data_IF_156557037340
#
_entry.id   IF_156557037340
#
_cell.length_a   1.000
_cell.length_b   1.000
_cell.length_c   1.000
_cell.angle_alpha   90.00
_cell.angle_beta   90.00
_cell.angle_gamma   90.00
#
_symmetry.space_group_name_H-M   'P 1'
#
loop_
_entity.id
_entity.type
_entity.pdbx_description
1 polymer ?
#
# COMPACT_ATOMS: atom_id res chain seq x y z
N UNK A 1 -28.40 23.76 -14.27
CA UNK A 1 -27.17 23.18 -14.04
C UNK A 1 -27.20 23.29 -12.37
N UNK A 2 -27.57 22.02 -11.70
CA UNK A 2 -27.06 21.82 -10.62
C UNK A 2 -25.63 21.90 -10.31
N UNK A 3 -24.85 22.70 -9.79
CA UNK A 3 -23.31 23.10 -9.25
C UNK A 3 -22.89 22.03 -8.78
N UNK A 4 -21.84 21.72 -9.81
CA UNK A 4 -20.26 20.68 -9.43
C UNK A 4 -20.02 20.32 -7.96
N UNK A 5 -20.14 21.57 -7.22
CA UNK A 5 -19.72 21.94 -6.10
C UNK A 5 -20.67 21.32 -4.81
N UNK A 6 -21.83 21.33 -5.08
CA UNK A 6 -22.95 20.67 -4.55
C UNK A 6 -23.00 19.38 -4.42
N UNK A 7 -22.99 18.59 -5.97
CA UNK A 7 -22.59 17.00 -6.01
C UNK A 7 -21.27 16.50 -5.24
N UNK A 8 -19.88 17.34 -5.32
CA UNK A 8 -18.93 16.90 -4.51
C UNK A 8 -19.36 16.96 -3.45
N UNK A 9 -20.15 17.86 -2.69
CA UNK A 9 -20.41 17.92 -1.22
C UNK A 9 -21.56 16.80 -0.74
N UNK A 10 -22.42 16.54 -1.91
CA UNK A 10 -23.28 15.48 -1.87
C UNK A 10 -22.40 13.91 -1.82
N UNK A 11 -21.14 13.55 -2.32
CA UNK A 11 -20.50 12.75 -2.52
C UNK A 11 -19.39 12.82 -1.13
N UNK A 12 -18.99 13.54 -0.80
CA UNK A 12 -18.09 13.55 0.41
C UNK A 12 -18.65 13.80 1.89
N UNK A 13 -20.16 14.08 2.01
CA UNK A 13 -21.02 13.78 2.76
C UNK A 13 -21.79 12.42 2.88
N UNK A 14 -21.48 11.93 1.78
CA UNK A 14 -22.21 10.17 1.41
C UNK A 14 -21.15 9.21 2.51
N UNK A 15 -20.01 10.07 2.04
CA UNK A 15 -18.49 8.95 2.39
C UNK A 15 -18.27 9.47 3.70
N UNK A 16 -18.79 10.21 4.54
CA UNK A 16 -18.24 10.97 5.68
C UNK A 16 -19.26 9.94 6.15
N UNK A 17 -20.38 9.68 6.47
CA UNK A 17 -21.55 8.42 7.17
C UNK A 17 -21.18 7.49 7.41
N UNK A 18 -19.69 6.59 7.13
CA UNK A 18 -19.58 5.50 7.11
C UNK A 18 -18.51 5.15 7.66
N UNK A 19 -17.75 5.90 8.16
CA UNK A 19 -16.52 5.37 9.25
C UNK A 19 -16.38 6.82 9.77
N UNK A 20 -15.45 6.24 11.11
CA UNK A 20 -15.13 7.69 12.23
C UNK A 20 -14.50 8.16 12.02
N UNK A 21 -13.91 9.22 12.72
CA UNK A 21 -12.85 10.06 13.15
C UNK A 21 -11.61 9.74 11.93
N UNK A 22 -11.31 10.15 10.60
CA UNK A 22 -10.61 10.18 9.41
C UNK A 22 -9.59 11.09 9.79
N UNK A 23 -8.95 11.46 9.61
CA UNK A 23 -7.66 12.46 9.76
C UNK A 23 -7.52 12.87 8.05
N UNK A 24 -7.79 14.47 7.82
CA UNK A 24 -7.91 14.79 6.43
C UNK A 24 -6.43 14.32 5.64
N UNK A 25 -5.59 13.72 6.26
CA UNK A 25 -4.76 12.93 5.29
C UNK A 25 -4.85 11.88 5.36
N UNK A 26 -5.60 10.94 5.97
CA UNK A 26 -6.62 9.42 5.29
C UNK A 26 -7.57 9.83 4.35
N UNK A 27 -7.91 10.87 4.40
CA UNK A 27 -9.31 11.03 3.38
C UNK A 27 -8.49 11.65 1.85
N UNK A 28 -7.34 12.22 2.29
CA UNK A 28 -6.45 12.41 0.91
C UNK A 28 -5.95 11.14 0.03
N UNK A 29 -5.78 10.53 1.22
CA UNK A 29 -4.70 9.31 1.10
C UNK A 29 -5.98 8.21 0.04
N UNK A 30 -6.90 8.22 0.88
CA UNK A 30 -8.81 7.22 -0.07
C UNK A 30 -8.33 8.20 -1.74
N UNK A 31 -8.89 9.47 -1.86
CA UNK A 31 -8.86 10.07 -2.42
C UNK A 31 -8.30 10.07 -4.12
N UNK A 32 -6.71 10.12 -3.73
CA UNK A 32 -5.86 9.62 -4.38
C UNK A 32 -5.19 7.71 -4.49
N UNK A 33 -5.96 7.06 -4.04
CA UNK A 33 -5.80 5.53 -4.31
C UNK A 33 -5.90 5.30 -5.53
N UNK A 34 -4.79 4.84 -5.85
CA UNK A 34 -4.98 4.24 -7.72
C UNK A 34 -6.08 3.06 -7.78
N UNK A 35 -7.48 3.44 -8.20
CA UNK A 35 -8.37 2.25 -8.70
C UNK A 35 -7.73 0.78 -8.40
N UNK A 36 -8.40 -0.12 -8.35
CA UNK A 36 -7.92 -1.85 -8.24
C UNK A 36 -8.72 -1.82 -9.40
N UNK A 37 -7.71 -2.94 -10.16
CA UNK A 37 -7.80 -3.32 -11.63
C UNK A 37 -8.92 -4.21 -11.55
N UNK A 38 -9.34 -3.93 -12.74
CA UNK A 38 -11.29 -4.41 -12.87
C UNK A 38 -10.91 -6.09 -13.03
N UNK A 39 -11.40 -7.01 -12.30
CA UNK A 39 -11.24 -8.39 -12.21
C UNK A 39 -12.36 -8.98 -13.29
N UNK A 40 -12.48 -8.30 -14.37
CA UNK A 40 -13.60 -8.96 -15.42
C UNK A 40 -12.70 -8.52 -16.87
N UNK A 41 -11.72 -7.66 -16.50
CA UNK A 41 -11.14 -7.44 -17.76
C UNK A 41 -10.17 -8.37 -19.01
N UNK A 42 -10.17 -9.55 -18.53
CA UNK A 42 -9.37 -9.99 -19.09
C UNK A 42 -10.05 -11.24 -19.16
N UNK A 43 -11.67 -11.42 -18.60
CA UNK A 43 -12.85 -12.80 -19.43
C UNK A 43 -12.83 -12.80 -20.57
N UNK A 44 -12.75 -13.93 -21.62
CA UNK A 44 -13.30 -13.51 -22.99
C UNK A 44 -14.53 -14.09 -23.01
N UNK A 45 -15.59 -13.55 -23.41
CA UNK A 45 -16.58 -13.82 -23.66
C UNK A 45 -17.22 -14.53 -24.98
N UNK A 46 -18.20 -15.75 -24.31
CA UNK A 46 -18.53 -16.33 -25.84
C UNK A 46 -19.75 -16.58 -26.45
N UNK A 47 -20.54 -16.21 -25.64
CA UNK A 47 -21.97 -15.48 -25.92
C UNK A 47 -23.06 -16.55 -25.44
N UNK A 48 -22.28 -17.53 -24.68
CA UNK A 48 -22.83 -18.13 -23.94
C UNK A 48 -23.52 -17.74 -22.47
N UNK A 49 -24.45 -17.54 -22.02
CA UNK A 49 -24.96 -16.92 -20.70
C UNK A 49 -24.19 -18.21 -19.70
N UNK A 50 -24.40 -19.95 -19.81
CA UNK A 50 -23.44 -19.98 -18.46
C UNK A 50 -22.46 -20.16 -18.60
N UNK A 51 -22.00 -20.19 -19.44
CA UNK A 51 -20.32 -20.55 -19.75
C UNK A 51 -19.63 -18.55 -18.97
N UNK A 52 -20.31 -18.24 -19.57
CA UNK A 52 -20.00 -16.76 -19.42
C UNK A 52 -19.68 -16.36 -18.18
N UNK A 53 -21.33 -16.70 -17.41
CA UNK A 53 -20.99 -16.50 -16.06
C UNK A 53 -20.08 -17.00 -15.14
N UNK A 54 -20.23 -18.16 -15.57
CA UNK A 54 -19.23 -18.95 -14.98
C UNK A 54 -17.44 -18.52 -14.89
N UNK A 55 -17.28 -17.67 -16.11
CA UNK A 55 -16.27 -17.14 -16.26
C UNK A 55 -16.01 -16.47 -15.09
N UNK A 56 -16.81 -15.60 -15.44
CA UNK A 56 -17.19 -14.10 -14.82
C UNK A 56 -17.14 -14.25 -12.73
N UNK A 57 -17.48 -15.97 -12.53
CA UNK A 57 -17.55 -15.70 -11.17
C UNK A 57 -16.11 -16.00 -10.50
N UNK A 58 -15.88 -16.89 -11.66
CA UNK A 58 -14.02 -17.34 -11.22
C UNK A 58 -13.45 -16.48 -11.59
N UNK A 59 -13.21 -15.05 -12.23
CA UNK A 59 -12.70 -14.10 -11.70
C UNK A 59 -12.47 -13.21 -10.86
N UNK A 60 -13.82 -12.89 -10.76
CA UNK A 60 -14.42 -11.99 -9.16
C UNK A 60 -13.50 -13.48 -7.98
N UNK A 61 -14.23 -14.53 -7.83
CA UNK A 61 -13.21 -15.39 -6.72
C UNK A 61 -11.90 -14.74 -6.58
N UNK A 62 -10.79 -15.05 -8.05
CA UNK A 62 -9.82 -15.30 -7.72
C UNK A 62 -9.29 -13.54 -7.53
N UNK A 63 -10.18 -12.63 -7.92
CA UNK A 63 -9.90 -11.64 -7.61
C UNK A 63 -10.20 -10.45 -6.20
N UNK A 64 -10.75 -11.44 -5.26
CA UNK A 64 -11.06 -11.88 -4.12
C UNK A 64 -9.70 -12.26 -3.14
N UNK A 65 -9.45 -13.27 -3.78
CA UNK A 65 -8.46 -14.24 -3.13
C UNK A 65 -6.68 -13.46 -3.23
N UNK A 66 -6.71 -12.72 -4.40
CA UNK A 66 -5.65 -11.78 -4.62
C UNK A 66 -5.31 -10.90 -3.96
N UNK A 67 -6.45 -10.18 -3.67
CA UNK A 67 -6.91 -9.09 -2.60
C UNK A 67 -6.72 -9.59 -1.05
N UNK A 68 -6.89 -10.62 -1.03
CA UNK A 68 -6.95 -11.06 0.53
C UNK A 68 -5.42 -11.47 0.61
N UNK A 69 -4.74 -11.69 -0.39
CA UNK A 69 -2.89 -12.00 0.08
C UNK A 69 -2.22 -10.26 0.18
N UNK A 70 -2.63 -9.66 -0.82
CA UNK A 70 -1.73 -8.66 -0.80
C UNK A 70 -2.35 -7.72 0.80
N UNK A 71 -3.19 -7.69 1.41
CA UNK A 71 -4.03 -7.45 2.48
C UNK A 71 -3.44 -7.95 3.54
N UNK A 72 -3.01 -9.61 3.54
CA UNK A 72 -2.10 -10.19 4.55
C UNK A 72 -1.18 -10.01 4.52
N UNK A 73 -0.25 -9.66 3.29
CA UNK A 73 0.84 -9.57 2.88
C UNK A 73 1.25 -7.69 3.57
N UNK A 74 0.45 -7.01 2.98
CA UNK A 74 0.59 -5.67 4.07
C UNK A 74 0.14 -5.43 5.29
N UNK A 75 -0.60 -6.73 5.71
CA UNK A 75 -0.09 -6.94 7.49
C UNK A 75 0.93 -7.13 8.29
N UNK A 76 1.27 -8.88 7.54
CA UNK A 76 2.67 -8.72 8.07
C UNK A 76 3.60 -8.04 7.66
N UNK A 77 3.98 -7.01 6.58
CA UNK A 77 4.91 -6.26 6.52
C UNK A 77 4.52 -5.26 7.84
N UNK A 78 3.36 -4.42 8.20
CA UNK A 78 2.88 -3.72 8.99
C UNK A 78 2.82 -3.85 10.46
N UNK A 79 2.50 -5.20 10.66
CA UNK A 79 2.12 -6.05 11.67
C UNK A 79 3.10 -6.74 12.74
N UNK A 80 4.01 -7.85 11.46
CA UNK A 80 5.52 -8.43 12.16
C UNK A 80 6.33 -6.94 12.84
N UNK A 81 6.43 -7.71 13.82
CA UNK A 81 7.66 -6.55 14.66
C UNK A 81 8.86 -7.54 14.90
N UNK A 82 9.07 -8.59 14.29
CA UNK A 82 9.92 -9.79 14.87
C UNK A 82 11.64 -8.94 14.11
N UNK A 83 12.05 -8.33 13.34
CA UNK A 83 13.28 -8.39 12.73
C UNK A 83 13.62 -7.04 12.17
N UNK A 84 13.53 -6.09 13.23
CA UNK A 84 14.64 -5.05 13.84
C UNK A 84 15.51 -4.72 14.22
N UNK A 85 16.82 -3.80 14.65
CA UNK A 85 17.79 -3.62 14.98
C UNK A 85 18.59 -2.32 15.37
N UNK A 86 18.53 -1.59 16.21
CA UNK A 86 18.46 -0.10 16.10
C UNK A 86 20.23 0.43 17.15
N UNK A 87 20.62 1.12 15.96
CA UNK A 87 22.02 1.99 16.48
C UNK A 87 21.71 3.12 16.96
N UNK A 88 22.17 2.82 18.55
CA UNK A 88 22.17 3.71 19.53
C UNK A 88 23.96 5.18 19.59
N UNK A 89 23.37 6.41 19.21
CA UNK A 89 24.43 7.43 19.08
C UNK A 89 24.24 8.05 20.43
N UNK A 90 25.12 9.03 20.83
CA UNK A 90 25.32 9.46 21.81
C UNK A 90 24.69 10.84 21.66
N UNK A 91 24.98 11.34 20.08
CA UNK A 91 24.87 13.00 19.89
C UNK A 91 23.72 12.57 18.63
N UNK A 92 22.72 13.48 18.26
CA UNK A 92 21.69 13.62 17.11
C UNK A 92 22.93 13.58 15.78
N UNK A 93 23.70 14.42 16.09
CA UNK A 93 24.94 14.54 14.85
C UNK A 93 25.41 13.85 14.72
N UNK A 94 26.03 13.10 15.51
CA UNK A 94 26.91 11.55 15.15
C UNK A 94 25.77 10.62 14.49
N UNK A 95 24.14 10.34 14.68
CA UNK A 95 23.35 9.94 13.77
C UNK A 95 23.05 10.03 12.45
N UNK A 96 22.88 12.00 12.48
CA UNK A 96 22.92 12.11 11.06
C UNK A 96 24.60 12.06 10.04
N UNK A 97 25.52 12.22 10.70
CA UNK A 97 26.87 12.05 10.11
C UNK A 97 27.13 10.28 9.97
N UNK A 98 27.01 9.05 10.61
CA UNK A 98 26.98 8.16 10.30
C UNK A 98 26.17 8.02 8.98
N UNK A 99 24.34 8.28 9.06
CA UNK A 99 23.93 8.29 8.05
C UNK A 99 23.96 8.70 6.79
N UNK A 100 24.82 10.31 6.96
CA UNK A 100 25.71 10.65 5.61
C UNK A 100 26.67 10.06 4.67
N UNK A 101 27.48 9.67 5.86
CA UNK A 101 28.54 8.91 5.31
C UNK A 101 28.60 7.31 5.21
N UNK A 102 27.53 6.44 5.50
CA UNK A 102 27.18 5.71 5.38
C UNK A 102 26.28 5.87 3.67
N UNK A 103 25.94 6.86 3.51
CA UNK A 103 25.28 6.87 2.44
C UNK A 103 23.48 6.34 2.33
N UNK A 104 23.06 6.28 3.30
CA UNK A 104 21.28 5.99 4.04
C UNK A 104 20.77 6.92 4.34
N UNK A 105 21.26 8.38 4.11
CA UNK A 105 20.10 9.26 4.27
C UNK A 105 19.03 9.30 3.68
N UNK A 106 19.14 8.73 2.49
CA UNK A 106 18.31 8.75 1.06
C UNK A 106 17.02 7.55 1.42
N UNK A 107 17.44 6.59 2.02
CA UNK A 107 16.62 5.30 2.91
C UNK A 107 15.68 5.84 3.83
N UNK A 108 16.18 6.79 5.03
CA UNK A 108 15.52 6.84 5.75
C UNK A 108 16.51 7.52 7.08
N UNK A 109 15.97 7.62 8.18
CA UNK A 109 16.40 8.50 9.12
C UNK A 109 16.66 7.41 10.89
N UNK A 110 15.18 7.12 11.16
CA UNK A 110 14.58 6.05 11.72
C UNK A 110 14.31 4.70 11.67
N UNK A 111 13.97 4.40 10.43
CA UNK A 111 13.00 3.51 9.94
C UNK A 111 13.69 3.21 8.53
N UNK A 112 14.48 2.36 8.28
CA UNK A 112 15.02 2.02 7.11
C UNK A 112 14.72 0.77 6.69
N UNK A 113 14.24 0.57 5.10
CA UNK A 113 14.11 -1.13 4.93
C UNK A 113 15.93 -1.59 4.92
N UNK A 114 16.07 -2.96 5.46
CA UNK A 114 17.30 -3.43 5.72
C UNK A 114 18.20 -3.57 4.17
N UNK A 115 17.23 -4.63 3.33
CA UNK A 115 17.79 -4.73 2.34
C UNK A 115 18.08 -3.62 1.12
N UNK A 116 17.37 -2.30 1.47
CA UNK A 116 17.79 -1.07 0.37
C UNK A 116 19.29 -0.70 1.50
N UNK A 117 19.34 -0.82 3.23
CA UNK A 117 20.16 -0.56 3.66
C UNK A 117 21.84 -1.33 3.28
N UNK A 118 21.34 -3.05 3.50
CA UNK A 118 22.22 -3.63 2.56
C UNK A 118 22.81 -3.85 1.36
N UNK A 119 22.41 -3.44 0.13
CA UNK A 119 22.42 -3.14 -0.95
C UNK A 119 23.35 -2.13 -0.94
N UNK A 120 22.90 -0.98 -0.64
CA UNK A 120 23.76 0.89 -0.35
C UNK A 120 25.37 0.08 0.24
N UNK A 121 25.19 -0.75 1.53
CA UNK A 121 26.53 -0.91 2.18
C UNK A 121 27.15 -1.72 1.53
N UNK A 122 26.70 -2.06 0.66
CA UNK A 122 27.38 -3.91 0.19
C UNK A 122 27.62 -4.62 0.71
N UNK A 123 26.54 -5.60 1.97
CA UNK A 123 26.50 -6.77 2.59
C UNK A 123 25.70 -7.35 1.66
N UNK A 124 25.96 -9.18 1.41
CA UNK A 124 25.87 -9.82 0.74
C UNK A 124 24.02 -10.46 1.83
N UNK A 125 23.20 -10.48 1.11
CA UNK A 125 21.82 -11.41 1.65
C UNK A 125 22.01 -12.29 0.77
N UNK A 126 21.16 -13.05 1.24
CA UNK A 126 20.30 -13.97 0.88
C UNK A 126 18.53 -13.58 -0.01
N UNK A 127 18.80 -14.33 -1.29
CA UNK A 127 17.26 -14.11 -1.63
C UNK A 127 16.20 -14.98 -1.17
N UNK A 128 15.18 -14.03 -0.92
CA UNK A 128 13.89 -14.93 -0.43
C UNK A 128 13.51 -15.75 -1.32
#
# INVERSE_FOLDING_TARGET
MPDSNDDLLAQLSGMAVAGGDMSNEDILGLLNAEPEPDPLSAVDYTGDVEADAHAELNAIQQAFRDRAKREEERFRLATDSEFWFVLCFRTREDKELFLRNAKLMGVGDKYLDGYAAARILGVPMEDE
#
